data_IF_455493018271
#
_entry.id   IF_455493018271
#
_cell.length_a   1.000
_cell.length_b   1.000
_cell.length_c   1.000
_cell.angle_alpha   90.00
_cell.angle_beta   90.00
_cell.angle_gamma   90.00
#
_symmetry.space_group_name_H-M   'P 1'
#
loop_
_entity.id
_entity.type
_entity.pdbx_description
1 polymer ?
#
# COMPACT_ATOMS: atom_id res chain seq x y z
N UNK A 1 -7.38 -4.92 -5.30
CA UNK A 1 -7.44 -4.09 -4.46
C UNK A 1 -7.00 -4.79 -2.70
N UNK A 2 -7.92 -5.57 -2.11
CA UNK A 2 -6.71 -6.58 -1.37
C UNK A 2 -5.94 -7.57 -2.04
N UNK A 3 -6.54 -8.19 -2.72
CA UNK A 3 -4.84 -9.10 -3.57
C UNK A 3 -3.85 -8.27 -3.77
N UNK A 4 -4.07 -7.43 -4.69
CA UNK A 4 -2.88 -6.35 -5.22
C UNK A 4 -2.24 -5.56 -3.84
N UNK A 5 -2.59 -5.37 -2.80
CA UNK A 5 -2.01 -5.47 -1.47
C UNK A 5 -1.34 -6.60 -0.74
N UNK A 6 -1.12 -7.81 -1.07
CA UNK A 6 -1.28 -8.92 -0.40
C UNK A 6 -1.70 -8.93 0.95
N UNK A 7 -3.10 -8.34 1.06
CA UNK A 7 -3.76 -7.94 2.39
C UNK A 7 -5.51 -9.07 2.65
N UNK A 8 -5.62 -9.80 3.89
CA UNK A 8 -6.80 -10.13 3.46
C UNK A 8 -7.97 -8.67 4.15
N UNK A 9 -9.00 -9.50 3.06
CA UNK A 9 -10.16 -8.32 3.05
C UNK A 9 -10.54 -7.56 4.37
N UNK A 10 -10.53 -8.33 5.38
CA UNK A 10 -10.88 -7.57 6.42
C UNK A 10 -10.01 -6.77 7.02
N UNK A 11 -8.59 -6.77 6.78
CA UNK A 11 -7.76 -5.76 6.85
C UNK A 11 -7.72 -4.87 6.23
N UNK A 12 -8.16 -5.00 5.19
CA UNK A 12 -8.34 -4.07 4.09
C UNK A 12 -9.24 -3.23 4.08
N UNK A 13 -10.27 -3.78 4.57
CA UNK A 13 -11.53 -2.72 5.66
C UNK A 13 -11.40 -2.38 6.76
N UNK A 14 -10.27 -3.01 7.72
CA UNK A 14 -10.27 -1.99 8.84
C UNK A 14 -9.11 -0.84 8.38
N UNK A 15 -8.11 -1.19 7.11
CA UNK A 15 -7.58 -0.12 6.87
C UNK A 15 -8.14 1.22 6.59
N UNK A 16 -9.13 0.97 5.57
CA UNK A 16 -9.99 1.77 4.97
C UNK A 16 -11.00 2.45 5.81
N UNK A 17 -11.31 1.95 6.49
CA UNK A 17 -12.64 2.59 7.19
C UNK A 17 -12.28 3.98 8.19
N UNK A 18 -10.91 4.07 8.98
CA UNK A 18 -10.37 5.04 9.56
C UNK A 18 -9.89 6.30 8.64
N UNK A 19 -9.66 5.66 7.54
CA UNK A 19 -9.18 6.80 6.35
C UNK A 19 -10.78 7.71 5.65
N UNK A 20 -12.00 7.25 5.81
CA UNK A 20 -12.94 7.54 5.24
C UNK A 20 -13.64 8.64 6.57
N UNK A 21 -13.59 7.97 7.71
CA UNK A 21 -14.01 8.60 9.05
C UNK A 21 -13.32 9.92 8.68
N UNK A 22 -11.74 10.26 8.78
CA UNK A 22 -10.90 11.39 8.85
C UNK A 22 -10.91 11.86 7.59
N UNK A 23 -11.96 11.71 6.43
CA UNK A 23 -12.14 12.39 4.97
C UNK A 23 -10.78 12.03 4.78
N UNK A 24 -10.05 11.21 4.60
CA UNK A 24 -9.04 10.98 3.69
C UNK A 24 -9.45 10.28 2.03
N UNK A 25 -10.48 9.30 2.23
CA UNK A 25 -11.22 8.92 1.10
C UNK A 25 -12.34 9.02 1.34
N UNK A 26 -13.18 8.60 0.14
CA UNK A 26 -14.37 8.63 -0.11
C UNK A 26 -14.51 7.25 -0.33
N UNK A 27 -15.76 6.52 -0.16
CA UNK A 27 -16.21 5.21 -0.84
C UNK A 27 -17.76 5.47 -1.50
N UNK A 28 -17.05 5.22 -3.03
CA UNK A 28 -18.63 5.57 -3.76
C UNK A 28 -18.63 3.95 -4.54
N UNK A 29 -20.16 3.87 -5.42
CA UNK A 29 -20.50 2.63 -5.43
C UNK A 29 -19.56 2.98 -7.23
N UNK A 30 -19.33 1.43 -7.12
CA UNK A 30 -18.44 1.13 -8.52
C UNK A 30 -18.98 0.41 -9.19
N UNK A 31 -18.43 0.38 -11.01
CA UNK A 31 -18.68 0.19 -11.87
C UNK A 31 -20.24 -0.86 -12.13
N UNK A 32 -19.91 -1.56 -11.10
CA UNK A 32 -20.68 -3.15 -10.89
C UNK A 32 -21.45 -2.61 -9.37
N UNK A 33 -22.79 -3.08 -9.34
CA UNK A 33 -23.62 -2.81 -8.56
C UNK A 33 -23.22 -3.83 -7.10
N UNK A 34 -22.48 -4.54 -6.84
CA UNK A 34 -21.79 -5.45 -5.71
C UNK A 34 -19.98 -4.78 -5.46
N UNK A 35 -19.48 -3.89 -6.42
CA UNK A 35 -18.59 -3.25 -6.02
C UNK A 35 -18.42 -1.72 -5.39
N UNK A 36 -17.43 -1.31 -4.58
CA UNK A 36 -17.39 -0.35 -4.47
C UNK A 36 -15.86 0.45 -4.60
N UNK A 37 -15.88 1.17 -4.66
CA UNK A 37 -14.37 2.33 -5.18
C UNK A 37 -14.02 3.24 -4.31
N UNK A 38 -12.59 3.09 -3.76
CA UNK A 38 -12.44 4.11 -2.92
C UNK A 38 -11.68 4.83 -3.69
N UNK A 39 -11.96 6.72 -3.14
CA UNK A 39 -11.00 7.33 -3.79
C UNK A 39 -10.48 8.20 -3.18
N UNK A 40 -9.57 8.65 -3.62
CA UNK A 40 -8.51 9.75 -2.33
C UNK A 40 -8.98 11.45 -2.54
N UNK A 41 -9.50 11.41 -1.80
CA UNK A 41 -9.70 13.21 -1.23
C UNK A 41 -8.50 14.04 -1.22
N UNK A 42 -9.26 15.48 -1.51
CA UNK A 42 -7.69 16.40 -1.20
C UNK A 42 -6.99 16.28 -0.31
N UNK A 43 -7.51 16.19 0.73
CA UNK A 43 -6.92 16.14 2.77
C UNK A 43 -6.62 14.75 2.71
N UNK A 44 -6.57 13.22 1.77
CA UNK A 44 -5.76 12.16 1.63
C UNK A 44 -4.60 12.33 0.72
N UNK A 45 -4.97 13.35 -0.19
CA UNK A 45 -3.34 13.64 -0.86
C UNK A 45 -2.69 14.81 -0.37
N UNK A 46 -2.68 15.67 0.79
CA UNK A 46 -1.73 15.57 1.84
C UNK A 46 -1.32 15.46 2.74
N UNK A 47 -1.71 14.61 3.16
CA UNK A 47 -1.36 13.12 4.28
C UNK A 47 -0.44 12.28 3.50
N UNK A 48 -0.66 11.85 2.56
CA UNK A 48 0.49 10.99 1.55
C UNK A 48 1.69 11.87 1.28
N UNK A 49 1.12 13.32 0.57
CA UNK A 49 2.82 13.75 0.76
C UNK A 49 3.28 14.02 1.71
N UNK A 50 2.67 13.86 2.86
CA UNK A 50 3.62 14.57 4.34
C UNK A 50 4.19 12.99 4.56
N UNK A 51 3.57 11.96 4.65
CA UNK A 51 4.18 10.46 4.65
C UNK A 51 5.36 10.47 3.50
N UNK A 52 5.22 10.71 2.49
CA UNK A 52 6.17 10.02 1.32
C UNK A 52 7.35 10.76 1.73
N UNK A 53 7.61 11.48 2.17
CA UNK A 53 9.03 12.21 2.92
C UNK A 53 9.36 11.27 3.75
N UNK A 54 8.76 11.04 4.94
CA UNK A 54 9.57 10.23 6.05
C UNK A 54 9.76 8.74 5.59
N UNK A 55 8.96 8.35 4.16
CA UNK A 55 9.41 6.99 3.72
C UNK A 55 10.60 7.06 2.85
N UNK A 56 10.49 7.97 2.37
CA UNK A 56 11.70 8.43 1.06
C UNK A 56 12.92 8.09 1.69
N UNK A 57 12.97 9.08 3.60
CA UNK A 57 14.03 9.46 3.79
C UNK A 57 14.75 8.23 4.38
N UNK A 58 13.49 7.18 5.07
CA UNK A 58 13.91 5.49 5.74
C UNK A 58 14.41 4.47 4.71
N UNK A 59 13.81 4.53 3.19
CA UNK A 59 14.00 3.87 1.81
C UNK A 59 15.62 4.43 1.64
N UNK A 60 15.55 5.08 1.46
CA UNK A 60 17.26 6.04 1.35
C UNK A 60 18.01 5.74 2.11
N UNK A 61 17.83 5.77 3.70
CA UNK A 61 18.73 5.45 4.50
C UNK A 61 18.97 3.72 4.36
N UNK A 62 18.05 2.69 4.14
CA UNK A 62 18.02 1.74 4.28
C UNK A 62 19.17 1.08 2.93
N UNK A 63 18.69 1.44 1.72
CA UNK A 63 19.89 1.42 0.58
C UNK A 63 20.82 1.73 0.78
N UNK A 64 20.93 2.79 1.30
CA UNK A 64 22.53 3.33 1.37
C UNK A 64 23.31 2.81 2.11
N UNK A 65 22.57 1.95 3.08
CA UNK A 65 23.39 1.42 4.34
C UNK A 65 23.93 0.24 3.97
N UNK A 66 22.20 -0.79 3.40
CA UNK A 66 22.54 -2.10 2.99
C UNK A 66 22.99 -2.45 1.62
N UNK A 67 23.02 -1.62 0.56
CA UNK A 67 23.19 -1.81 -0.67
C UNK A 67 21.86 -1.61 -1.24
N UNK A 68 22.17 -1.16 -2.81
CA UNK A 68 20.86 -1.14 -3.56
C UNK A 68 20.95 -2.20 -4.16
N UNK A 69 21.96 -2.97 -4.59
CA UNK A 69 22.03 -4.44 -5.54
C UNK A 69 21.61 -5.62 -5.02
N UNK A 70 22.15 -5.81 -3.20
CA UNK A 70 21.76 -6.16 -2.12
C UNK A 70 20.39 -6.47 -1.92
N UNK A 71 19.66 -4.88 -1.81
CA UNK A 71 18.42 -5.34 -1.45
C UNK A 71 17.38 -5.31 -2.75
N UNK A 72 17.98 -5.23 -4.13
CA UNK A 72 17.16 -5.98 -5.23
C UNK A 72 17.01 -7.66 -5.16
N UNK A 73 18.42 -7.88 -4.78
CA UNK A 73 18.49 -9.67 -4.79
C UNK A 73 17.96 -9.98 -3.91
N UNK A 74 17.60 -9.13 -2.60
CA UNK A 74 16.72 -9.83 -1.05
C UNK A 74 14.71 -10.00 -1.99
N UNK A 75 15.08 -8.99 -2.50
CA UNK A 75 13.47 -8.57 -3.00
C UNK A 75 13.36 -9.64 -3.60
N UNK A 76 13.99 -9.51 -4.86
CA UNK A 76 13.77 -10.85 -5.90
C UNK A 76 13.87 -11.95 -5.28
N UNK A 77 14.52 -12.43 -3.80
CA UNK A 77 14.39 -13.98 -3.73
C UNK A 77 13.41 -14.50 -3.12
N UNK A 78 12.71 -12.90 -2.26
CA UNK A 78 11.33 -12.80 -1.64
C UNK A 78 10.34 -13.31 -2.13
N UNK A 79 9.70 -12.22 -3.28
CA UNK A 79 9.38 -12.43 -4.24
C UNK A 79 9.21 -14.20 -4.96
N UNK A 80 10.53 -14.63 -5.20
CA UNK A 80 10.70 -15.83 -5.32
C UNK A 80 9.98 -17.30 -4.42
N UNK A 81 10.36 -16.87 -3.05
CA UNK A 81 10.00 -17.32 -2.49
C UNK A 81 8.47 -17.27 -2.04
N UNK A 82 7.60 -16.31 -2.70
CA UNK A 82 6.49 -16.19 -2.41
C UNK A 82 5.31 -17.15 -3.42
N UNK A 83 6.33 -16.54 -4.76
CA UNK A 83 5.49 -17.31 -6.06
C UNK A 83 5.71 -19.05 -5.71
N UNK A 84 6.38 -19.11 -5.11
CA UNK A 84 6.80 -21.36 -5.01
C UNK A 84 5.50 -21.50 -3.39
N UNK A 85 5.09 -20.51 -2.41
CA UNK A 85 4.25 -20.79 -1.72
C UNK A 85 2.45 -20.75 -1.88
N UNK A 86 2.54 -20.06 -3.54
CA UNK A 86 1.40 -19.27 -3.98
C UNK A 86 0.93 -21.03 -4.98
N UNK A 87 1.63 -21.60 -5.33
CA UNK A 87 1.73 -22.83 -6.32
C UNK A 87 1.07 -23.95 -5.70
#
# INVERSE_FOLDING_TARGET
>A
MADELEMDRTSLYRAIAPMERDGWISIEDGNDARSRTAKLLRKGNSVLKKADKGWDEIQSKILGRFGKDEWLTLVSALNRLADCALD
#
